data_IF_665060177413
#
_entry.id   IF_665060177413
#
_cell.length_a   1.000
_cell.length_b   1.000
_cell.length_c   1.000
_cell.angle_alpha   90.00
_cell.angle_beta   90.00
_cell.angle_gamma   90.00
#
_symmetry.space_group_name_H-M   'P 1'
#
loop_
_entity.id
_entity.type
_entity.pdbx_description
1 polymer ?
#
# COMPACT_ATOMS: atom_id res chain seq x y z
N UNK A 1 -28.81 7.57 -21.80
CA UNK A 1 -29.24 6.80 -21.34
C UNK A 1 -27.51 5.67 -21.23
N UNK A 2 -27.13 6.31 -19.96
CA UNK A 2 -25.62 5.44 -19.69
C UNK A 2 -25.79 4.36 -19.06
N UNK A 3 -25.36 2.98 -19.74
CA UNK A 3 -25.32 1.92 -19.58
C UNK A 3 -23.94 1.44 -18.50
N UNK A 4 -24.35 1.34 -17.20
CA UNK A 4 -23.25 0.33 -16.65
C UNK A 4 -22.75 -0.82 -16.94
N UNK A 5 -23.73 -1.69 -18.07
CA UNK A 5 -22.87 -2.80 -18.41
C UNK A 5 -22.12 -2.55 -19.50
N UNK A 6 -21.72 -1.76 -19.89
CA UNK A 6 -21.10 -1.38 -21.52
C UNK A 6 -19.35 -2.05 -21.25
N UNK A 7 -19.35 -2.22 -20.18
CA UNK A 7 -18.02 -2.89 -19.91
C UNK A 7 -17.61 -3.26 -18.56
N UNK A 8 -16.80 -4.23 -17.95
CA UNK A 8 -16.26 -4.60 -17.05
C UNK A 8 -16.19 -3.14 -15.48
N UNK A 9 -15.81 -2.09 -16.39
CA UNK A 9 -15.14 -0.69 -15.45
C UNK A 9 -16.49 0.24 -16.04
N UNK A 10 -17.45 1.10 -15.69
CA UNK A 10 -18.03 2.16 -16.25
C UNK A 10 -17.78 3.31 -15.25
N UNK A 11 -17.27 4.62 -15.83
CA UNK A 11 -17.78 6.00 -15.01
C UNK A 11 -18.09 6.80 -15.71
N UNK A 12 -19.63 7.03 -14.90
CA UNK A 12 -20.94 8.21 -15.30
C UNK A 12 -20.59 9.28 -14.53
N UNK A 13 -20.54 10.37 -15.29
CA UNK A 13 -19.99 12.07 -14.66
C UNK A 13 -21.57 12.10 -14.35
N UNK A 14 -21.47 13.43 -13.37
CA UNK A 14 -22.37 13.98 -12.77
C UNK A 14 -23.58 13.34 -11.85
N UNK A 15 -23.55 11.65 -11.42
CA UNK A 15 -24.39 10.93 -11.45
C UNK A 15 -24.77 11.23 -9.54
N UNK A 16 -26.22 11.18 -10.02
CA UNK A 16 -27.13 11.79 -8.80
C UNK A 16 -26.91 10.86 -7.90
N UNK A 17 -26.50 11.37 -6.26
CA UNK A 17 -26.60 10.31 -4.97
C UNK A 17 -28.25 11.17 -4.19
N UNK A 18 -28.29 10.29 -2.91
CA UNK A 18 -28.92 10.86 -2.13
C UNK A 18 -28.61 12.56 -1.41
N UNK A 19 -27.21 12.28 -1.13
CA UNK A 19 -26.52 13.52 -0.93
C UNK A 19 -26.00 14.78 -2.12
N UNK A 20 -26.33 14.45 -2.95
CA UNK A 20 -25.85 15.30 -3.94
C UNK A 20 -25.22 14.57 -5.47
N UNK A 21 -25.15 15.07 -6.44
CA UNK A 21 -24.40 14.47 -7.49
C UNK A 21 -22.55 14.47 -7.31
N UNK A 22 -22.47 13.80 -7.63
CA UNK A 22 -20.70 13.09 -7.48
C UNK A 22 -20.22 12.98 -8.94
N UNK A 23 -19.33 13.73 -9.36
CA UNK A 23 -18.31 14.31 -10.48
C UNK A 23 -18.22 13.00 -11.36
N UNK A 24 -17.70 11.73 -10.60
CA UNK A 24 -18.16 10.22 -10.98
C UNK A 24 -18.70 9.18 -10.69
N UNK A 25 -19.18 8.54 -10.64
CA UNK A 25 -19.68 7.53 -10.00
C UNK A 25 -19.17 5.96 -10.60
N UNK A 26 -18.65 5.54 -10.20
CA UNK A 26 -17.83 4.06 -10.24
C UNK A 26 -18.69 2.71 -10.70
N UNK A 27 -18.37 2.17 -11.66
CA UNK A 27 -19.63 0.73 -11.64
C UNK A 27 -18.39 -0.34 -12.03
N UNK A 28 -18.54 -1.15 -11.37
CA UNK A 28 -18.11 -2.45 -11.65
C UNK A 28 -18.46 -3.94 -11.86
N UNK A 29 -18.60 -4.46 -13.44
CA UNK A 29 -19.64 -5.93 -13.11
C UNK A 29 -21.02 -5.05 -13.25
N UNK A 30 -21.88 -3.98 -13.87
CA UNK A 30 -22.78 -3.23 -13.51
C UNK A 30 -22.83 -2.62 -12.12
N UNK A 31 -22.56 -3.34 -10.94
CA UNK A 31 -22.42 -2.61 -9.94
C UNK A 31 -21.99 -1.49 -9.61
N UNK A 32 -22.96 -0.72 -8.85
CA UNK A 32 -21.90 0.95 -8.65
C UNK A 32 -21.15 0.71 -6.58
N UNK A 33 -19.90 1.23 -7.43
CA UNK A 33 -18.84 0.03 -6.34
C UNK A 33 -18.13 1.56 -5.54
N UNK A 34 -18.14 2.84 -6.54
CA UNK A 34 -17.01 3.81 -5.23
C UNK A 34 -17.71 5.35 -6.53
N UNK A 35 -17.30 6.63 -6.12
CA UNK A 35 -16.86 7.35 -6.35
C UNK A 35 -15.44 8.18 -6.67
N UNK A 36 -15.89 9.32 -7.41
CA UNK A 36 -14.24 10.42 -7.49
C UNK A 36 -14.64 11.58 -7.42
N UNK A 37 -14.10 12.50 -6.72
CA UNK A 37 -14.41 13.78 -6.54
C UNK A 37 -13.25 14.08 -7.61
N UNK A 38 -13.30 14.93 -8.34
CA UNK A 38 -12.16 15.93 -8.91
C UNK A 38 -12.22 17.12 -8.24
N UNK A 39 -11.06 17.63 -7.88
CA UNK A 39 -10.44 18.00 -6.77
C UNK A 39 -9.59 19.45 -7.42
N UNK A 40 -9.61 21.22 -7.34
CA UNK A 40 -8.55 22.06 -7.95
C UNK A 40 -7.40 21.89 -7.86
N UNK A 41 -6.43 21.79 -8.61
CA UNK A 41 -4.72 21.36 -8.47
C UNK A 41 -4.48 22.59 -7.33
N UNK A 42 -4.61 23.46 -7.13
CA UNK A 42 -4.57 24.46 -6.63
C UNK A 42 -4.24 24.47 -4.79
N UNK A 43 -5.24 23.16 -4.45
CA UNK A 43 -5.70 22.67 -3.25
C UNK A 43 -4.16 21.60 -2.97
N UNK A 44 -3.44 21.10 -3.94
CA UNK A 44 -1.62 20.15 -3.77
C UNK A 44 -1.85 19.22 -2.29
N UNK A 45 -0.91 19.25 -1.88
CA UNK A 45 -1.18 18.26 -0.97
C UNK A 45 -1.99 18.58 0.56
N UNK A 46 -2.85 19.57 0.40
CA UNK A 46 -3.83 20.09 1.38
C UNK A 46 -5.51 19.71 0.65
N UNK A 47 -5.48 18.41 0.38
CA UNK A 47 -6.36 17.60 -0.12
C UNK A 47 -7.33 16.81 0.81
N UNK A 48 -6.67 16.56 1.91
CA UNK A 48 -6.72 16.10 3.28
C UNK A 48 -7.78 16.91 4.11
N UNK A 49 -7.91 17.99 4.15
CA UNK A 49 -8.41 19.24 4.80
C UNK A 49 -9.96 18.62 4.81
N UNK A 50 -10.44 17.78 3.24
CA UNK A 50 -11.52 17.73 3.36
C UNK A 50 -12.06 16.06 3.87
N UNK A 51 -11.59 15.61 4.76
CA UNK A 51 -11.74 14.25 5.25
C UNK A 51 -13.73 13.99 5.38
N UNK A 52 -13.96 15.61 6.23
CA UNK A 52 -15.33 15.79 6.55
C UNK A 52 -15.95 15.27 4.88
N UNK A 53 -16.36 15.71 4.05
CA UNK A 53 -16.71 15.31 2.99
C UNK A 53 -16.71 13.78 2.32
N UNK A 54 -15.47 13.26 2.33
CA UNK A 54 -15.27 11.75 2.17
C UNK A 54 -16.50 11.26 2.68
N UNK A 55 -16.90 11.52 4.28
CA UNK A 55 -17.89 10.82 5.01
C UNK A 55 -19.06 10.92 4.51
N UNK A 56 -19.46 11.57 3.99
CA UNK A 56 -20.74 11.76 3.57
C UNK A 56 -21.09 10.36 2.53
N UNK A 57 -20.23 9.83 1.99
CA UNK A 57 -20.19 9.12 0.05
C UNK A 57 -20.55 7.81 0.78
N UNK A 58 -19.88 7.13 2.37
CA UNK A 58 -19.82 6.27 2.99
C UNK A 58 -21.60 5.63 3.07
N UNK A 59 -22.57 7.18 3.37
CA UNK A 59 -24.23 6.57 3.75
C UNK A 59 -24.71 7.59 2.54
N UNK A 60 -24.07 7.67 1.47
CA UNK A 60 -24.62 7.67 0.31
C UNK A 60 -24.93 6.49 -0.56
N UNK A 61 -26.82 6.85 -1.21
CA UNK A 61 -26.76 6.15 -2.24
C UNK A 61 -27.29 6.54 -3.40
N UNK A 62 -26.90 5.72 -4.65
CA UNK A 62 -27.33 6.15 -5.81
C UNK A 62 -28.37 6.23 -6.22
N UNK A 63 -29.06 7.51 -6.92
CA UNK A 63 -30.23 7.40 -7.71
C UNK A 63 -30.89 6.10 -8.86
N UNK A 64 -31.87 5.61 -9.10
CA UNK A 64 -32.11 5.03 -10.43
C UNK A 64 -31.49 3.84 -9.92
N UNK A 65 -31.13 3.67 -8.80
CA UNK A 65 -30.37 1.78 -8.68
C UNK A 65 -31.40 0.82 -7.13
N UNK A 66 -32.16 0.69 -7.37
CA UNK A 66 -33.19 -0.42 -6.67
C UNK A 66 -32.52 -1.34 -5.53
N UNK A 67 -31.17 -1.31 -5.37
CA UNK A 67 -30.73 -2.39 -4.31
C UNK A 67 -29.72 -1.22 -4.15
N UNK A 68 -29.83 -1.26 -2.46
CA UNK A 68 -28.88 -0.50 -1.37
C UNK A 68 -27.50 -1.09 -1.46
N UNK A 69 -26.59 -0.45 -2.22
CA UNK A 69 -24.92 -1.01 -2.61
C UNK A 69 -24.72 -0.21 -1.59
N UNK A 70 -24.03 -0.47 -0.54
CA UNK A 70 -22.79 0.98 -0.35
C UNK A 70 -21.38 1.26 -1.03
N UNK A 71 -21.66 2.32 -1.04
CA UNK A 71 -20.73 3.39 -1.87
C UNK A 71 -19.20 2.72 -0.84
N UNK A 72 -18.48 1.50 -1.84
CA UNK A 72 -17.29 0.90 -0.76
C UNK A 72 -15.98 1.76 -1.39
N UNK A 73 -15.76 2.36 -2.19
CA UNK A 73 -14.22 3.33 -2.45
C UNK A 73 -14.87 4.82 -2.66
N UNK A 74 -13.51 5.15 -2.45
CA UNK A 74 -13.99 6.72 -3.23
C UNK A 74 -12.67 7.67 -3.15
N UNK A 75 -12.41 8.16 -4.44
CA UNK A 75 -11.03 9.09 -4.67
C UNK A 75 -11.01 10.10 -4.16
N UNK A 76 -10.34 11.26 -4.55
CA UNK A 76 -10.03 12.65 -4.13
C UNK A 76 -8.79 12.86 -5.57
N UNK A 77 -8.97 13.04 -6.63
CA UNK A 77 -8.40 13.81 -7.51
C UNK A 77 -8.15 15.28 -7.93
N UNK A 78 -6.97 15.40 -8.10
CA UNK A 78 -6.25 16.13 -9.04
C UNK A 78 -5.60 15.70 -10.04
N UNK A 79 -4.84 17.03 -10.95
CA UNK A 79 -4.80 16.72 -12.22
C UNK A 79 -2.73 15.76 -12.28
N UNK A 80 -2.48 15.90 -10.55
CA UNK A 80 -1.51 15.54 -9.91
C UNK A 80 -1.54 14.51 -8.83
N UNK A 81 -2.36 14.21 -8.00
CA UNK A 81 -2.23 13.76 -7.14
C UNK A 81 -3.69 12.96 -7.22
N UNK A 82 -3.75 11.45 -6.67
CA UNK A 82 -4.99 10.48 -6.55
C UNK A 82 -5.06 10.13 -5.10
N UNK A 83 -5.58 10.44 -4.38
CA UNK A 83 -6.20 9.34 -3.08
C UNK A 83 -7.33 8.51 -3.58
N UNK A 84 -6.85 7.78 -2.53
CA UNK A 84 -8.26 6.60 -2.53
C UNK A 84 -8.74 6.24 -1.03
N UNK A 85 -9.95 6.03 -0.76
CA UNK A 85 -10.68 5.50 0.64
C UNK A 85 -11.29 4.11 1.00
N UNK A 86 -10.81 3.40 1.33
CA UNK A 86 -11.93 1.89 1.36
C UNK A 86 -12.52 2.29 2.73
N UNK A 87 -13.68 2.46 2.63
CA UNK A 87 -14.23 2.40 3.71
C UNK A 87 -15.06 0.86 4.27
N UNK A 88 -14.34 -0.24 3.71
CA UNK A 88 -14.30 -1.53 4.55
C UNK A 88 -13.07 -1.38 5.75
N UNK A 89 -12.27 -0.60 5.57
CA UNK A 89 -11.64 -0.23 6.73
C UNK A 89 -12.12 0.22 8.15
N UNK A 90 -11.66 -0.56 8.90
CA UNK A 90 -12.57 -0.40 10.02
C UNK A 90 -11.83 1.20 10.60
N UNK A 91 -10.69 1.73 10.37
CA UNK A 91 -10.47 3.17 10.29
C UNK A 91 -9.90 3.24 9.08
N UNK A 92 -11.07 3.80 8.03
CA UNK A 92 -10.84 4.22 6.79
C UNK A 92 -10.28 5.83 7.03
N UNK A 93 -9.02 5.38 5.93
CA UNK A 93 -8.06 7.12 5.92
C UNK A 93 -7.65 7.54 4.17
N UNK A 94 -8.06 8.37 3.80
CA UNK A 94 -8.05 8.69 2.79
C UNK A 94 -5.97 8.26 2.69
N UNK A 95 -5.89 8.15 1.77
CA UNK A 95 -4.43 7.71 1.23
C UNK A 95 -3.86 7.98 -0.35
N UNK A 96 -3.08 8.19 -0.63
CA UNK A 96 -2.00 8.79 -1.81
C UNK A 96 -1.79 7.18 -2.34
N UNK A 97 -2.08 7.33 -3.63
CA UNK A 97 -2.51 6.17 -4.75
C UNK A 97 -1.32 6.77 -6.01
N UNK A 98 -0.97 5.87 -6.74
CA UNK A 98 -0.06 5.95 -7.90
C UNK A 98 -1.21 6.81 -9.24
N UNK A 99 -2.46 5.86 -8.95
CA UNK A 99 -3.33 5.85 -10.02
C UNK A 99 -4.67 5.18 -9.70
N UNK A 100 -5.85 5.52 -10.42
CA UNK A 100 -7.08 4.93 -10.40
C UNK A 100 -6.67 3.29 -10.23
N UNK A 101 -7.18 2.80 -9.53
CA UNK A 101 -7.18 1.19 -9.68
C UNK A 101 -8.35 0.52 -10.88
N UNK A 102 -8.04 -0.08 -11.55
CA UNK A 102 -8.83 -0.93 -12.49
C UNK A 102 -9.85 -1.80 -12.25
N UNK A 103 -10.33 -1.69 -12.97
CA UNK A 103 -11.83 -2.29 -12.81
C UNK A 103 -11.97 -3.55 -11.98
N UNK A 104 -10.95 -4.82 -12.68
CA UNK A 104 -10.09 -5.96 -12.03
C UNK A 104 -9.93 -5.84 -10.84
N UNK A 105 -8.72 -4.87 -10.11
CA UNK A 105 -8.52 -4.83 -8.97
C UNK A 105 -9.78 -4.25 -8.31
N UNK A 106 -10.34 -3.67 -8.39
CA UNK A 106 -11.38 -3.12 -7.43
C UNK A 106 -12.19 -4.64 -7.58
N UNK A 107 -12.75 -5.51 -8.26
CA UNK A 107 -13.19 -6.57 -8.02
C UNK A 107 -12.88 -7.72 -7.07
N UNK A 108 -11.28 -7.93 -6.80
CA UNK A 108 -10.66 -8.25 -6.58
C UNK A 108 -10.51 -7.94 -4.56
N UNK A 109 -11.01 -6.34 -4.56
CA UNK A 109 -10.90 -6.04 -3.28
C UNK A 109 -12.48 -6.23 -2.79
N UNK A 110 -13.45 -6.28 -3.80
CA UNK A 110 -14.58 -6.24 -3.46
C UNK A 110 -14.93 -7.75 -2.74
N UNK A 111 -14.43 -8.67 -3.55
CA UNK A 111 -14.38 -10.16 -3.27
C UNK A 111 -13.73 -10.89 -1.74
N UNK A 112 -13.04 -9.66 -1.49
CA UNK A 112 -12.78 -9.85 0.05
C UNK A 112 -13.01 -9.47 1.01
N UNK A 113 -13.91 -10.99 2.06
CA UNK A 113 -14.45 -10.58 3.61
C UNK A 113 -14.12 -9.44 4.10
N UNK A 114 -12.23 -9.59 4.11
CA UNK A 114 -11.67 -8.65 4.68
C UNK A 114 -10.94 -7.83 3.92
N UNK A 115 -10.40 -6.46 4.50
CA UNK A 115 -9.14 -5.94 4.11
C UNK A 115 -7.72 -6.44 4.60
N UNK A 116 -6.97 -5.67 3.78
CA UNK A 116 -5.37 -5.91 4.53
C UNK A 116 -5.35 -5.10 5.66
N UNK A 117 -5.93 -3.71 6.06
CA UNK A 117 -5.59 -2.87 7.31
C UNK A 117 -6.59 -3.69 8.72
N UNK A 118 -7.15 -4.56 8.06
CA UNK A 118 -8.37 -4.67 9.21
C UNK A 118 -7.95 -6.13 9.73
N UNK A 119 -6.85 -7.00 8.64
CA UNK A 119 -5.93 -8.27 9.45
C UNK A 119 -5.17 -7.58 10.50
N UNK A 120 -4.17 -6.11 9.85
CA UNK A 120 -3.18 -5.44 11.18
C UNK A 120 -3.67 -5.33 12.00
N UNK A 121 -5.02 -5.04 12.65
CA UNK A 121 -5.54 -4.89 13.56
C UNK A 121 -5.50 -6.78 14.73
N UNK A 122 -5.62 -7.66 13.90
CA UNK A 122 -5.58 -9.03 14.26
C UNK A 122 -3.99 -9.78 14.36
N UNK A 123 -2.91 -8.73 14.47
CA UNK A 123 -1.45 -9.34 14.60
C UNK A 123 -2.14 -9.63 16.07
N UNK A 124 -1.22 -11.69 16.20
CA UNK A 124 -1.43 -12.28 17.16
C UNK A 124 0.07 -11.66 18.04
N UNK A 125 0.27 -11.54 19.17
CA UNK A 125 1.07 -11.41 20.19
C UNK A 125 2.37 -11.53 19.83
N UNK A 126 3.17 -10.61 20.01
CA UNK A 126 4.83 -10.89 18.97
C UNK A 126 5.51 -11.58 20.57
N UNK A 127 6.15 -12.55 19.84
CA UNK A 127 7.15 -13.25 20.79
C UNK A 127 8.30 -12.40 20.78
N UNK A 128 9.02 -12.52 22.03
CA UNK A 128 9.72 -11.01 22.06
C UNK A 128 11.06 -11.90 22.45
N UNK A 129 11.18 -13.72 22.47
CA UNK A 129 12.03 -13.99 22.78
C UNK A 129 13.32 -13.91 21.64
N UNK A 130 14.74 -13.73 22.22
CA UNK A 130 15.74 -13.73 21.75
C UNK A 130 15.87 -12.34 21.00
N UNK A 131 14.93 -10.91 21.23
CA UNK A 131 14.87 -9.56 20.88
C UNK A 131 15.46 -8.72 21.63
N UNK A 132 16.17 -7.71 21.38
CA UNK A 132 16.37 -6.91 22.02
C UNK A 132 15.23 -6.24 22.83
N UNK A 133 15.29 -5.32 23.28
CA UNK A 133 14.33 -4.24 24.24
C UNK A 133 14.17 -3.17 23.26
N UNK A 134 14.85 -2.56 22.64
CA UNK A 134 14.49 -1.17 21.40
C UNK A 134 14.08 -2.18 20.36
N UNK A 135 14.03 -3.35 19.61
CA UNK A 135 13.81 -3.95 19.04
C UNK A 135 12.20 -4.01 18.81
N UNK A 136 11.66 -4.74 20.10
CA UNK A 136 10.41 -5.20 20.66
C UNK A 136 9.44 -4.00 20.62
N UNK A 137 10.09 -2.78 21.25
CA UNK A 137 9.46 -1.46 21.16
C UNK A 137 9.04 -0.79 19.71
N UNK A 138 9.91 -1.15 18.89
CA UNK A 138 9.92 -1.05 17.26
C UNK A 138 8.79 -1.81 17.23
N UNK A 139 8.65 -2.82 16.92
CA UNK A 139 7.77 -3.74 16.64
C UNK A 139 6.36 -3.70 16.94
N UNK A 140 5.85 -3.60 18.36
CA UNK A 140 5.15 -3.23 18.83
C UNK A 140 4.40 -1.96 18.68
N UNK A 141 5.42 -0.87 18.46
CA UNK A 141 5.13 0.23 17.65
C UNK A 141 4.08 0.71 16.31
N UNK A 142 5.13 0.01 15.38
CA UNK A 142 4.62 -0.67 14.48
C UNK A 142 3.44 -1.33 14.39
N UNK A 143 3.12 -2.66 15.25
CA UNK A 143 1.87 -3.00 14.70
C UNK A 143 0.88 -2.17 15.42
N UNK A 144 0.58 -1.48 16.47
CA UNK A 144 -0.06 -0.35 16.74
C UNK A 144 -0.18 0.51 15.63
N UNK A 145 0.76 0.91 14.90
CA UNK A 145 0.82 1.93 14.35
C UNK A 145 -0.11 1.56 12.58
N UNK A 146 0.06 0.42 12.11
CA UNK A 146 -1.01 -0.51 11.55
C UNK A 146 -2.45 -0.70 11.91
N UNK A 147 -2.40 -1.05 13.03
CA UNK A 147 -3.94 -1.03 13.22
C UNK A 147 -4.53 -0.04 13.82
N UNK A 148 -4.00 1.16 13.76
CA UNK A 148 -4.52 2.23 13.65
C UNK A 148 -4.78 3.09 12.44
N UNK A 149 -4.91 1.91 11.26
CA UNK A 149 -4.35 2.39 9.88
C UNK A 149 -3.62 3.53 9.04
N UNK A 150 -2.44 3.73 10.32
CA UNK A 150 -1.62 4.90 9.56
C UNK A 150 -0.79 4.25 8.32
N UNK A 151 -1.01 5.63 7.49
CA UNK A 151 0.01 4.91 6.47
C UNK A 151 1.43 4.99 6.19
N UNK A 152 1.71 6.09 7.02
CA UNK A 152 3.23 6.62 7.19
C UNK A 152 3.84 5.75 8.77
N UNK A 153 4.86 5.26 8.96
CA UNK A 153 5.53 5.08 10.53
C UNK A 153 6.93 5.19 10.14
N UNK A 154 7.58 6.08 11.20
CA UNK A 154 9.06 6.19 11.15
C UNK A 154 9.48 5.45 12.02
N UNK A 155 10.88 4.68 12.26
CA UNK A 155 11.28 4.22 13.26
C UNK A 155 12.66 4.90 13.37
N UNK A 156 13.49 5.37 14.13
CA UNK A 156 14.84 5.54 14.86
C UNK A 156 15.12 3.95 15.47
N UNK A 157 16.30 3.77 15.02
CA UNK A 157 17.43 3.00 15.99
C UNK A 157 18.78 3.27 15.59
N UNK A 158 19.60 3.28 16.58
CA UNK A 158 20.64 3.55 16.64
C UNK A 158 21.35 2.62 15.51
N UNK A 159 22.93 2.93 15.08
CA UNK A 159 23.90 2.20 14.38
C UNK A 159 23.84 1.06 15.26
N UNK A 160 24.47 -0.68 14.59
CA UNK A 160 24.25 -1.81 15.45
C UNK A 160 23.12 -2.29 16.25
N UNK A 161 21.96 -1.56 16.24
CA UNK A 161 20.87 -2.10 17.24
C UNK A 161 19.79 -3.12 16.78
N UNK A 162 20.31 -3.12 15.38
CA UNK A 162 19.70 -4.35 14.43
C UNK A 162 18.46 -4.06 13.62
N UNK A 163 18.59 -2.89 13.15
CA UNK A 163 17.46 -1.90 12.20
C UNK A 163 16.92 -2.92 11.06
N UNK A 164 17.91 -3.52 10.50
CA UNK A 164 17.52 -4.27 9.24
C UNK A 164 16.70 -5.98 9.95
N UNK A 165 17.30 -6.50 10.96
CA UNK A 165 16.38 -7.30 11.13
C UNK A 165 15.18 -7.08 12.07
N UNK A 166 15.21 -5.68 12.47
CA UNK A 166 13.54 -5.55 13.04
C UNK A 166 12.52 -4.90 11.84
N UNK A 167 13.21 -4.58 10.59
CA UNK A 167 12.61 -4.42 9.36
C UNK A 167 12.18 -5.83 8.99
N UNK A 168 12.85 -6.54 8.61
CA UNK A 168 12.46 -7.77 8.34
C UNK A 168 11.34 -8.86 9.17
N UNK A 169 11.48 -8.79 10.42
CA UNK A 169 10.52 -9.08 11.72
C UNK A 169 9.09 -8.56 11.10
N UNK A 170 9.10 -6.98 11.13
CA UNK A 170 8.07 -6.50 10.47
C UNK A 170 7.26 -6.96 9.34
N UNK A 171 8.20 -7.02 8.03
CA UNK A 171 7.82 -7.54 6.70
C UNK A 171 7.34 -8.91 7.05
N UNK A 172 8.30 -9.54 7.34
CA UNK A 172 7.74 -11.00 8.22
C UNK A 172 6.10 -11.35 8.69
N UNK A 173 5.54 -10.29 9.71
CA UNK A 173 4.57 -9.79 10.21
C UNK A 173 3.05 -9.65 9.27
N UNK A 174 3.90 -8.89 8.37
CA UNK A 174 2.87 -7.99 7.42
C UNK A 174 2.49 -9.43 6.32
N UNK A 175 3.39 -10.08 5.91
CA UNK A 175 3.18 -11.28 4.79
C UNK A 175 1.69 -12.25 5.67
N UNK A 176 2.85 -12.77 7.02
CA UNK A 176 2.04 -13.64 7.55
C UNK A 176 0.84 -13.58 8.02
N UNK A 177 0.46 -12.30 8.75
CA UNK A 177 -0.62 -11.94 9.42
C UNK A 177 -1.60 -10.91 8.88
N UNK A 178 -0.71 -9.77 8.25
CA UNK A 178 -1.10 -9.05 7.39
C UNK A 178 -1.70 -9.55 5.69
N UNK A 179 -1.71 -10.42 5.68
CA UNK A 179 -1.81 -11.56 3.92
C UNK A 179 -1.60 -10.07 3.40
N UNK A 180 -0.55 -9.14 3.19
CA UNK A 180 0.05 -8.64 2.32
C UNK A 180 0.95 -9.90 1.19
N UNK A 181 0.80 -9.47 -0.29
CA UNK A 181 0.81 -9.78 -1.32
C UNK A 181 2.21 -9.62 -1.30
N UNK A 182 3.17 -8.23 -1.62
CA UNK A 182 4.15 -8.47 -2.25
C UNK A 182 4.69 -6.85 -0.96
N UNK A 183 6.29 -6.85 -0.93
CA UNK A 183 6.94 -5.57 -0.04
C UNK A 183 8.19 -5.25 -0.87
N UNK A 184 8.18 -4.31 -1.37
CA UNK A 184 8.63 -3.37 -1.64
C UNK A 184 10.23 -2.59 -0.39
N UNK A 185 11.79 -3.43 -0.23
CA UNK A 185 12.44 -3.33 0.81
C UNK A 185 13.67 -2.18 0.13
N UNK A 186 13.46 -1.20 0.17
CA UNK A 186 14.44 0.15 -0.10
C UNK A 186 15.74 0.34 -0.39
N UNK A 187 16.87 0.22 -0.46
CA UNK A 187 18.02 0.93 0.07
C UNK A 187 18.69 1.94 -0.88
N UNK A 188 19.75 2.21 0.61
CA UNK A 188 20.44 3.27 -0.25
C UNK A 188 21.28 2.93 -1.41
N UNK A 189 22.02 1.90 -0.89
CA UNK A 189 23.22 1.55 -1.94
C UNK A 189 22.96 0.00 -1.88
N UNK A 190 24.06 -0.23 -3.44
CA UNK A 190 23.54 -2.07 -3.74
C UNK A 190 24.43 -2.95 -2.39
N UNK A 191 25.32 -2.78 -1.77
CA UNK A 191 26.24 -3.50 -1.07
C UNK A 191 25.07 -3.50 0.53
N UNK A 192 24.57 -2.55 0.72
CA UNK A 192 23.37 -2.50 1.57
C UNK A 192 22.03 -3.84 0.94
N UNK A 193 21.41 -3.25 -0.22
CA UNK A 193 20.67 -4.20 -0.76
C UNK A 193 21.09 -5.46 -0.55
N UNK A 194 22.92 -6.12 -0.95
CA UNK A 194 22.96 -7.50 -1.08
C UNK A 194 23.39 -8.09 0.48
N UNK A 195 23.30 -7.01 1.54
CA UNK A 195 22.98 -7.35 3.39
C UNK A 195 21.94 -7.69 3.62
N UNK A 196 20.76 -6.76 3.08
CA UNK A 196 19.03 -7.05 3.23
C UNK A 196 19.38 -8.45 2.96
N UNK A 197 19.62 -8.72 1.67
CA UNK A 197 18.51 -10.30 1.29
C UNK A 197 19.57 -11.31 2.00
N UNK A 198 20.76 -11.36 2.15
CA UNK A 198 21.79 -12.10 2.99
C UNK A 198 20.55 -12.49 4.11
N UNK A 199 20.18 -11.35 4.76
CA UNK A 199 19.80 -11.26 6.28
C UNK A 199 18.12 -11.92 5.97
N UNK A 200 17.21 -11.32 4.87
CA UNK A 200 16.21 -12.43 4.63
C UNK A 200 16.20 -13.14 4.90
N UNK A 201 17.36 -14.08 3.45
CA UNK A 201 17.44 -14.99 3.45
C UNK A 201 17.96 -16.05 4.61
N UNK A 202 18.36 -15.53 5.39
CA UNK A 202 18.76 -16.26 6.85
C UNK A 202 18.14 -16.16 8.08
N UNK A 203 16.78 -15.52 7.93
CA UNK A 203 15.99 -14.79 8.99
C UNK A 203 15.12 -16.29 9.32
N UNK A 204 14.95 -16.51 10.82
CA UNK A 204 14.03 -17.71 10.85
C UNK A 204 13.24 -17.00 11.73
N UNK A 205 11.71 -17.00 11.80
CA UNK A 205 10.90 -16.93 12.52
C UNK A 205 10.95 -17.26 14.27
N UNK A 206 9.90 -16.85 15.01
CA UNK A 206 10.13 -17.56 16.45
C UNK A 206 8.92 -18.53 16.41
N UNK A 207 8.09 -18.21 15.75
CA UNK A 207 6.78 -18.78 15.95
C UNK A 207 6.59 -19.85 13.93
N UNK A 208 7.85 -20.45 13.48
CA UNK A 208 7.65 -21.07 12.22
C UNK A 208 9.22 -21.57 12.55
N UNK A 209 9.50 -22.81 12.38
CA UNK A 209 10.84 -23.51 12.36
C UNK A 209 11.60 -23.12 10.79
N UNK A 210 10.88 -22.48 10.09
CA UNK A 210 11.55 -22.50 8.22
C UNK A 210 11.99 -21.27 8.63
N UNK A 211 12.93 -21.15 7.44
CA UNK A 211 13.54 -19.96 7.76
C UNK A 211 12.52 -19.19 6.72
N UNK A 212 12.63 -17.54 6.55
CA UNK A 212 11.96 -16.73 5.53
C UNK A 212 11.88 -17.68 4.71
N UNK A 213 13.23 -17.53 3.44
CA UNK A 213 13.54 -18.30 2.26
C UNK A 213 12.57 -19.12 1.80
N UNK A 214 12.42 -20.24 2.97
CA UNK A 214 11.16 -21.25 2.82
C UNK A 214 10.09 -21.22 2.24
N UNK A 215 9.59 -19.76 3.61
CA UNK A 215 8.10 -19.77 2.95
C UNK A 215 7.78 -18.22 2.25
N UNK A 216 8.30 -17.61 2.05
CA UNK A 216 8.66 -16.06 1.02
C UNK A 216 9.47 -15.88 0.05
N UNK A 217 9.23 -16.07 -1.31
CA UNK A 217 10.25 -15.74 -2.45
C UNK A 217 10.79 -14.16 -1.86
N UNK A 218 12.02 -14.05 -1.88
CA UNK A 218 13.45 -12.81 -1.97
C UNK A 218 14.02 -12.51 -3.08
N UNK A 219 14.07 -11.32 -3.28
CA UNK A 219 14.66 -11.84 -4.54
C UNK A 219 15.51 -10.07 -4.78
N UNK A 220 16.71 -9.46 -4.77
CA UNK A 220 16.98 -8.51 -5.07
C UNK A 220 16.99 -8.21 -6.88
N UNK A 221 16.41 -6.91 -7.21
CA UNK A 221 16.16 -6.15 -8.40
C UNK A 221 17.37 -6.02 -8.61
N UNK A 222 18.07 -6.58 -10.12
CA UNK A 222 19.07 -6.43 -11.03
C UNK A 222 18.91 -6.03 -12.40
N UNK A 223 18.09 -5.87 -12.45
CA UNK A 223 17.41 -5.08 -14.26
C UNK A 223 15.71 -4.87 -14.02
N UNK A 224 15.48 -4.32 -15.25
CA UNK A 224 14.00 -3.99 -15.23
C UNK A 224 12.99 -4.66 -14.81
N UNK A 225 12.95 -5.90 -14.96
CA UNK A 225 12.25 -6.94 -14.55
C UNK A 225 11.76 -7.23 -13.22
N UNK A 226 10.32 -7.16 -13.19
CA UNK A 226 10.17 -7.66 -11.57
C UNK A 226 9.28 -8.61 -11.63
N UNK A 227 9.34 -9.55 -10.99
CA UNK A 227 9.60 -10.74 -10.87
C UNK A 227 7.96 -11.02 -10.16
N UNK A 228 6.71 -11.70 -10.45
CA UNK A 228 5.35 -11.90 -10.33
C UNK A 228 5.42 -12.83 -8.90
N UNK A 229 5.94 -14.24 -8.81
CA UNK A 229 6.09 -14.47 -8.11
C UNK A 229 7.00 -14.14 -6.30
N UNK A 230 7.09 -13.05 -6.45
CA UNK A 230 8.48 -13.26 -5.13
C UNK A 230 7.24 -11.74 -4.21
N UNK A 231 7.49 -12.35 -2.89
CA UNK A 231 7.14 -11.15 -1.72
C UNK A 231 7.69 -10.13 -1.26
N UNK A 232 9.12 -10.67 -1.62
CA UNK A 232 10.24 -9.35 -0.78
C UNK A 232 11.10 -8.81 -2.33
N UNK A 233 10.82 -7.71 -3.08
CA UNK A 233 11.72 -7.51 -3.79
C UNK A 233 12.94 -6.27 -2.88
N UNK A 234 13.88 -6.59 -3.20
CA UNK A 234 14.77 -5.61 -2.32
C UNK A 234 16.14 -4.61 -3.90
N UNK A 235 15.59 -3.45 -3.36
CA UNK A 235 16.10 -2.59 -4.55
C UNK A 235 17.02 -1.65 -3.88
N UNK A 236 17.39 -0.73 -4.94
CA UNK A 236 18.19 0.26 -4.22
C UNK A 236 17.25 1.41 -4.94
N UNK A 237 17.01 2.67 -4.36
CA UNK A 237 16.43 3.45 -4.62
C UNK A 237 16.68 4.38 -6.52
N UNK A 238 17.58 4.15 -6.83
CA UNK A 238 18.45 4.60 -8.23
C UNK A 238 17.89 3.24 -9.12
N UNK A 239 17.69 2.18 -8.90
CA UNK A 239 17.12 0.77 -9.43
C UNK A 239 15.41 1.22 -9.43
N UNK A 240 14.96 1.22 -8.73
CA UNK A 240 13.70 1.37 -8.51
C UNK A 240 13.01 2.59 -9.71
N UNK A 241 13.53 3.89 -9.07
CA UNK A 241 13.81 4.84 -9.87
C UNK A 241 13.74 4.49 -12.05
N UNK A 242 14.68 4.07 -12.16
CA UNK A 242 15.09 3.49 -13.17
C UNK A 242 14.00 2.45 -13.97
N UNK A 243 13.80 1.63 -13.31
CA UNK A 243 12.38 0.79 -13.43
C UNK A 243 11.37 1.77 -13.86
N UNK A 244 11.03 2.39 -12.72
CA UNK A 244 9.49 3.31 -13.09
C UNK A 244 9.76 4.14 -14.30
N UNK A 245 10.97 4.58 -14.89
CA UNK A 245 10.74 5.17 -16.04
C UNK A 245 11.33 4.48 -17.15
N UNK A 246 11.22 3.49 -16.97
CA UNK A 246 11.78 2.28 -18.37
C UNK A 246 12.93 2.69 -18.91
N UNK A 247 13.86 2.98 -17.59
CA UNK A 247 15.40 3.07 -18.37
C UNK A 247 16.47 2.07 -17.72
N UNK A 248 17.20 1.83 -18.92
CA UNK A 248 18.20 0.77 -18.23
C UNK A 248 19.11 1.58 -17.49
N UNK A 249 19.28 0.74 -16.55
CA UNK A 249 20.65 1.87 -15.35
C UNK A 249 21.98 0.19 -15.63
N UNK A 250 23.32 1.04 -15.66
CA UNK A 250 24.28 0.26 -14.97
C UNK A 250 24.38 0.04 -14.08
N UNK A 251 24.99 -0.92 -13.36
CA UNK A 251 24.84 -1.97 -11.99
C UNK A 251 25.98 -0.79 -11.27
N UNK A 252 27.13 0.01 -11.84
CA UNK A 252 28.05 0.73 -11.38
C UNK A 252 27.69 2.19 -10.63
N UNK A 253 25.95 2.82 -11.35
CA UNK A 253 25.39 3.84 -11.20
C UNK A 253 24.80 3.38 -9.51
N UNK A 254 24.50 1.80 -8.81
CA UNK A 254 23.79 1.25 -7.44
C UNK A 254 25.34 1.71 -6.49
N UNK A 255 26.62 1.63 -6.85
CA UNK A 255 27.00 2.10 -5.80
C UNK A 255 27.35 3.01 -5.02
N UNK A 256 26.92 4.07 -5.48
CA UNK A 256 26.94 5.70 -5.07
C UNK A 256 25.51 5.82 -4.02
N UNK A 257 25.85 6.70 -3.29
CA UNK A 257 24.26 7.02 -2.40
C UNK A 257 23.70 7.88 -3.05
N UNK A 258 22.42 7.70 -3.29
CA UNK A 258 21.19 8.45 -3.71
C UNK A 258 21.70 10.15 -3.42
N UNK A 259 22.18 9.93 -1.67
CA UNK A 259 21.78 10.82 -0.86
C UNK A 259 23.29 12.12 -1.08
N UNK A 260 23.89 11.23 -1.59
CA UNK A 260 25.45 11.93 -1.89
C UNK A 260 25.22 12.90 -3.32
N UNK A 261 24.65 11.83 -4.49
CA UNK A 261 24.21 12.39 -5.56
C UNK A 261 23.43 13.83 -5.81
N UNK A 262 22.63 13.66 -4.28
CA UNK A 262 21.21 14.87 -4.68
C UNK A 262 22.00 16.21 -3.57
N UNK A 263 22.79 16.26 -3.00
CA UNK A 263 23.52 17.42 -2.22
C UNK A 263 24.87 18.25 -3.63
N UNK A 264 25.19 17.48 -4.33
CA UNK A 264 26.33 18.03 -5.09
C UNK A 264 25.87 19.07 -6.04
#
# INVERSE_FOLDING_TARGET
KVNPMASLGVAVREYPTSTGPVDYALFVDGKPVGVIEAKKDELGENITVVEGQSGRYATSTFKYITTEYKIRFAYEATGQLTRFTDYADVKYRSRRVFSFHRPETLLVLLAKDDTIRNNMKRFPAFDTTGFRKCQITAIRNLDASFADNRPKALVQMATGAGKTFTAITAAYRLLKFGKMKRILFLVDTKSLGEQAEREFLAYTPNDDNRSFAQLYGVRRLNSSYIPNDIQICVSTIQRMYSILKGEEMDESAEEESFFEQAGA
#
